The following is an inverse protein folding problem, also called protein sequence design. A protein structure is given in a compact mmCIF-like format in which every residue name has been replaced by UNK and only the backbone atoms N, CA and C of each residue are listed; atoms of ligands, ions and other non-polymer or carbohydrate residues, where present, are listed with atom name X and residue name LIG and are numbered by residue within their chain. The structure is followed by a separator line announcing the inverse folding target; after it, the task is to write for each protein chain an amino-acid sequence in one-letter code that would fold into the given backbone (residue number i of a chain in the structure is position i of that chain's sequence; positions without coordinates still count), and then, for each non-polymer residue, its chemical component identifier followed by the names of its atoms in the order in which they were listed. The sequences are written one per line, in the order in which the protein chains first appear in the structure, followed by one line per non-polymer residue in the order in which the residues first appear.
data_IF_889669080389
#
_entry.id   IF_889669080389
#
_cell.length_a   1.000
_cell.length_b   1.000
_cell.length_c   1.000
_cell.angle_alpha   90.00
_cell.angle_beta   90.00
_cell.angle_gamma   90.00
#
_symmetry.space_group_name_H-M   'P 1'
#
loop_
_entity.id
_entity.type
_entity.pdbx_description
1 polymer ?
#
# COMPACT_ATOMS: atom_id res chain seq x y z
N UNK A 1 -33.00 5.57 20.23
CA UNK A 1 -33.29 5.67 18.53
C UNK A 1 -34.26 6.02 17.89
N UNK A 2 -34.24 7.24 17.25
CA UNK A 2 -35.86 6.99 16.58
C UNK A 2 -35.53 5.92 15.46
N UNK A 3 -37.24 5.54 15.13
CA UNK A 3 -37.08 4.19 14.20
C UNK A 3 -36.27 4.50 12.66
N UNK A 4 -36.55 5.97 11.94
CA UNK A 4 -36.39 6.18 10.84
C UNK A 4 -34.37 5.95 10.74
N UNK A 5 -33.68 6.71 11.85
CA UNK A 5 -32.61 6.80 12.37
C UNK A 5 -31.53 5.92 12.17
N UNK A 6 -32.68 3.88 13.05
CA UNK A 6 -32.21 2.71 13.11
C UNK A 6 -32.00 2.36 11.40
N UNK A 7 -33.08 2.42 11.00
CA UNK A 7 -33.40 2.07 9.69
C UNK A 7 -32.38 2.32 8.54
N UNK A 8 -32.52 3.43 8.77
CA UNK A 8 -31.17 4.47 7.41
C UNK A 8 -29.89 3.95 8.04
N UNK A 9 -29.21 3.91 9.07
CA UNK A 9 -28.01 3.03 9.75
C UNK A 9 -28.04 1.39 9.70
N UNK A 10 -29.03 0.92 9.43
CA UNK A 10 -28.88 -0.49 9.21
C UNK A 10 -28.58 -0.66 7.60
N UNK A 11 -29.37 0.54 6.57
CA UNK A 11 -29.00 0.06 5.15
C UNK A 11 -27.71 0.39 4.66
N UNK A 12 -26.95 1.85 5.52
CA UNK A 12 -25.79 2.25 5.39
C UNK A 12 -24.75 1.13 5.71
N UNK A 13 -25.12 0.33 6.28
CA UNK A 13 -24.06 -0.83 7.28
C UNK A 13 -24.05 -1.65 6.20
N UNK A 14 -25.40 -2.51 5.27
CA UNK A 14 -25.40 -3.75 4.64
C UNK A 14 -25.09 -2.70 3.49
N UNK A 15 -25.28 -1.06 2.85
CA UNK A 15 -24.21 -1.41 1.30
C UNK A 15 -23.20 -0.86 1.39
N UNK A 16 -22.38 -1.24 3.12
CA UNK A 16 -21.07 -1.11 3.37
C UNK A 16 -20.46 -2.48 3.57
N UNK A 17 -20.70 -3.26 4.42
CA UNK A 17 -20.48 -4.34 4.25
C UNK A 17 -20.46 -5.40 2.62
N UNK A 18 -21.08 -5.02 2.16
CA UNK A 18 -21.07 -5.89 0.96
C UNK A 18 -20.06 -5.48 -0.47
N UNK A 19 -20.32 -3.83 -0.18
CA UNK A 19 -18.93 -3.19 -0.84
C UNK A 19 -17.52 -4.09 -0.10
N UNK A 20 -17.34 -3.80 1.02
CA UNK A 20 -15.90 -4.91 1.77
C UNK A 20 -15.74 -6.06 1.74
N UNK A 21 -16.77 -6.70 1.18
CA UNK A 21 -16.41 -8.08 1.22
C UNK A 21 -16.04 -8.24 -0.28
N UNK A 22 -16.62 -7.47 -1.19
CA UNK A 22 -16.54 -7.46 -3.15
C UNK A 22 -14.93 -6.71 -3.31
N UNK A 23 -14.60 -5.75 -2.25
CA UNK A 23 -13.02 -5.32 -2.69
C UNK A 23 -12.15 -6.14 -1.41
N UNK A 24 -12.42 -7.09 -0.50
CA UNK A 24 -11.84 -7.71 0.29
C UNK A 24 -11.53 -9.04 -0.21
N UNK A 25 -12.50 -9.48 -1.33
CA UNK A 25 -12.50 -10.60 -1.85
C UNK A 25 -11.76 -10.12 -3.34
N UNK A 26 -11.48 -9.65 -3.50
CA UNK A 26 -10.46 -8.62 -4.86
C UNK A 26 -8.62 -8.54 -4.73
N UNK A 27 -8.69 -8.04 -3.06
CA UNK A 27 -7.63 -7.74 -2.40
C UNK A 27 -6.70 -9.29 -2.24
N UNK A 28 -7.48 -10.17 -1.87
CA UNK A 28 -7.17 -11.52 -1.69
C UNK A 28 -6.73 -12.19 -3.12
N UNK A 29 -7.99 -11.94 -4.05
CA UNK A 29 -7.55 -12.73 -5.23
C UNK A 29 -6.29 -12.39 -5.78
N UNK A 30 -6.22 -10.74 -5.77
CA UNK A 30 -4.58 -10.08 -6.16
C UNK A 30 -3.58 -10.47 -5.64
N UNK A 31 -3.18 -10.68 -3.92
CA UNK A 31 -2.43 -10.72 -3.51
C UNK A 31 -1.65 -12.41 -4.03
N UNK A 32 -3.16 -13.38 -3.79
CA UNK A 32 -2.59 -14.93 -4.53
C UNK A 32 -1.79 -14.47 -5.52
N UNK A 33 -2.58 -14.38 -6.47
CA UNK A 33 -1.91 -13.96 -8.29
C UNK A 33 -0.49 -13.39 -7.93
N UNK A 34 -0.66 -12.25 -7.22
CA UNK A 34 0.66 -11.84 -7.14
C UNK A 34 2.09 -12.62 -6.65
N UNK A 35 1.65 -13.21 -5.61
CA UNK A 35 2.13 -14.32 -4.81
C UNK A 35 2.59 -15.60 -5.80
N UNK A 36 1.57 -16.35 -6.53
CA UNK A 36 1.39 -17.45 -7.79
C UNK A 36 2.41 -17.12 -8.52
N UNK A 37 2.40 -15.85 -9.67
CA UNK A 37 3.11 -15.08 -10.50
C UNK A 37 4.67 -14.96 -10.39
N UNK A 38 4.83 -14.94 -8.82
CA UNK A 38 5.77 -13.97 -8.86
C UNK A 38 6.46 -12.75 -8.90
N UNK A 39 5.27 -11.65 -8.94
CA UNK A 39 4.61 -10.49 -8.97
C UNK A 39 5.78 -9.66 -7.86
N UNK A 40 6.17 -10.15 -6.81
CA UNK A 40 7.35 -9.61 -5.91
C UNK A 40 9.04 -9.72 -6.83
N UNK A 41 9.28 -11.29 -7.00
CA UNK A 41 9.85 -11.02 -7.88
C UNK A 41 10.71 -10.30 -9.32
N UNK A 42 9.31 -10.22 -9.68
CA UNK A 42 9.11 -9.23 -10.77
C UNK A 42 9.37 -7.88 -10.65
N UNK A 43 8.58 -7.37 -9.38
CA UNK A 43 8.75 -6.20 -9.32
C UNK A 43 10.31 -5.77 -8.58
N UNK A 44 10.99 -6.58 -8.00
CA UNK A 44 12.25 -6.33 -7.84
C UNK A 44 13.60 -6.58 -9.01
N UNK A 45 12.67 -7.29 -10.11
CA UNK A 45 13.59 -7.45 -11.20
C UNK A 45 13.43 -5.86 -12.25
N UNK A 46 12.68 -5.55 -12.43
CA UNK A 46 12.00 -3.99 -12.47
C UNK A 46 12.72 -3.00 -11.87
N UNK A 47 12.94 -3.16 -10.72
CA UNK A 47 12.99 -2.41 -9.71
C UNK A 47 15.08 -2.09 -9.88
N UNK A 48 15.62 -2.84 -9.69
CA UNK A 48 17.08 -3.04 -10.60
C UNK A 48 17.02 -2.99 -11.75
N UNK A 49 16.30 -2.89 -12.79
CA UNK A 49 16.49 -2.35 -14.45
C UNK A 49 16.77 -1.15 -14.15
N UNK A 50 15.52 -0.35 -13.28
CA UNK A 50 15.43 0.94 -13.55
C UNK A 50 16.81 1.45 -12.94
N UNK A 51 17.12 0.74 -11.44
CA UNK A 51 18.23 1.31 -10.82
C UNK A 51 19.44 1.31 -11.87
N UNK A 52 20.01 0.54 -12.32
CA UNK A 52 21.07 0.25 -13.49
C UNK A 52 20.75 1.19 -14.60
N UNK A 53 19.54 1.43 -15.25
CA UNK A 53 19.22 3.08 -16.00
C UNK A 53 19.61 3.85 -15.07
N UNK A 54 19.75 4.47 -13.95
CA UNK A 54 20.25 5.86 -13.56
C UNK A 54 21.50 5.27 -13.19
N UNK A 55 22.13 4.36 -13.65
CA UNK A 55 23.63 4.38 -13.38
C UNK A 55 23.73 3.83 -11.55
N UNK A 56 23.27 3.34 -11.28
CA UNK A 56 23.41 2.63 -10.05
C UNK A 56 24.10 1.69 -10.04
N UNK A 57 25.08 0.35 -9.90
CA UNK A 57 24.83 -0.68 -10.29
C UNK A 57 24.57 -1.81 -9.56
N UNK A 58 24.47 -3.00 -8.88
CA UNK A 58 24.04 -4.11 -8.18
C UNK A 58 24.93 -4.06 -7.08
N UNK A 59 25.67 -3.09 -6.76
CA UNK A 59 26.55 -3.07 -5.31
C UNK A 59 25.44 -1.44 -4.39
N UNK A 60 24.85 -1.44 -4.68
CA UNK A 60 23.55 -0.69 -4.22
C UNK A 60 22.31 -1.02 -4.06
N UNK A 61 22.22 -2.40 -3.32
CA UNK A 61 21.13 -2.97 -2.77
C UNK A 61 20.11 -2.03 -1.30
N UNK A 62 20.76 -0.94 -0.86
CA UNK A 62 19.54 0.44 -0.58
C UNK A 62 18.97 0.63 -1.16
N UNK A 63 19.41 1.10 -2.31
CA UNK A 63 19.14 2.27 -3.53
C UNK A 63 17.67 0.90 -4.13
N UNK A 64 18.10 0.12 -4.71
CA UNK A 64 17.29 -1.10 -5.17
C UNK A 64 16.09 -1.16 -4.27
N UNK A 65 16.19 -1.57 -3.02
CA UNK A 65 15.32 -1.79 -2.14
C UNK A 65 14.14 -0.66 -1.88
N UNK A 66 14.76 1.06 -1.93
CA UNK A 66 13.80 1.71 -1.96
C UNK A 66 12.95 2.36 -2.96
N UNK A 67 13.80 1.47 -4.55
CA UNK A 67 12.70 1.82 -5.41
C UNK A 67 11.86 0.69 -5.72
N UNK A 68 11.87 -0.28 -5.05
CA UNK A 68 11.04 -1.59 -4.91
C UNK A 68 10.00 -0.62 -4.30
N UNK A 69 10.51 -0.34 -2.92
CA UNK A 69 9.15 0.25 -1.69
C UNK A 69 8.30 1.05 -2.43
N UNK A 70 8.80 2.24 -3.42
CA UNK A 70 8.01 3.26 -3.63
C UNK A 70 7.27 2.47 -4.91
N UNK A 71 8.19 1.61 -5.94
CA UNK A 71 6.79 1.33 -7.24
C UNK A 71 6.03 0.15 -6.13
N UNK A 72 5.89 -0.40 -4.78
CA UNK A 72 5.40 -1.34 -4.49
C UNK A 72 4.10 -0.74 -3.54
N UNK A 73 4.54 0.54 -2.97
CA UNK A 73 3.74 1.19 -2.99
C UNK A 73 3.29 1.67 -3.60
N UNK A 74 3.35 2.70 -4.76
CA UNK A 74 2.67 3.24 -5.49
C UNK A 74 1.86 2.44 -6.20
N UNK A 75 1.70 0.88 -6.44
CA UNK A 75 1.07 -0.16 -7.10
C UNK A 75 -0.11 -0.46 -6.18
N UNK A 76 -0.01 -0.19 -4.62
CA UNK A 76 -1.06 -0.32 -3.52
C UNK A 76 -1.64 0.90 -4.04
N UNK A 77 -1.10 1.88 -3.93
CA UNK A 77 -2.06 2.85 -4.34
C UNK A 77 -2.86 3.36 -5.18
N UNK A 78 -2.60 2.91 -6.07
CA UNK A 78 -3.20 3.03 -7.58
C UNK A 78 -4.21 1.67 -7.62
N UNK A 79 -3.68 0.57 -6.82
CA UNK A 79 -5.26 -0.55 -7.41
C UNK A 79 -6.15 -0.45 -5.66
N UNK A 80 -5.72 0.41 -4.89
CA UNK A 80 -6.93 0.87 -3.96
C UNK A 80 -7.49 1.87 -4.12
N UNK A 81 -6.72 2.85 -5.15
CA UNK A 81 -7.49 3.97 -4.83
C UNK A 81 -9.13 3.99 -5.89
N UNK A 82 -9.26 3.25 -6.57
CA UNK A 82 -10.51 3.03 -7.53
C UNK A 82 -11.43 2.48 -6.37
N UNK A 83 -11.12 1.83 -5.29
CA UNK A 83 -12.19 1.18 -4.52
C UNK A 83 -12.18 2.24 -3.66
N UNK A 84 -11.39 3.09 -2.95
CA UNK A 84 -12.08 4.54 -2.07
C UNK A 84 -12.54 5.31 -2.82
N UNK A 85 -12.30 5.32 -4.37
CA UNK A 85 -13.35 6.04 -4.70
C UNK A 85 -14.83 6.00 -5.11
N UNK A 86 -14.86 5.06 -5.23
CA UNK A 86 -16.48 4.06 -5.35
C UNK A 86 -17.03 3.95 -4.05
N UNK A 87 -16.52 3.92 -2.50
CA UNK A 87 -16.66 4.15 -1.47
C UNK A 87 -17.34 5.65 -1.09
N UNK A 88 -16.05 6.33 -1.63
CA UNK A 88 -16.40 8.31 -1.09
C UNK A 88 -18.03 8.54 -2.52
N UNK A 89 -17.09 8.58 -3.43
CA UNK A 89 -18.69 8.81 -3.87
C UNK A 89 -19.67 8.16 -4.36
N UNK A 90 -20.11 6.55 -4.20
CA UNK A 90 -21.04 5.75 -4.47
C UNK A 90 -21.71 5.58 -3.05
N UNK A 91 -20.78 5.23 -2.24
CA UNK A 91 -21.40 4.67 -0.37
C UNK A 91 -22.05 5.80 0.04
N UNK A 92 -21.09 6.84 0.17
CA UNK A 92 -20.98 7.97 1.24
C UNK A 92 -22.45 9.05 0.23
N UNK A 93 -21.80 8.98 -0.52
CA UNK A 93 -22.90 10.28 -1.34
C UNK A 93 -24.43 10.13 -1.53
N UNK A 94 -24.45 8.49 -1.72
CA UNK A 94 -25.53 7.75 -1.35
C UNK A 94 -26.59 8.29 -0.04
N UNK A 95 -25.95 8.28 0.95
CA UNK A 95 -25.88 8.14 1.84
C UNK A 95 -25.70 9.57 2.46
N UNK A 96 -25.76 10.46 1.62
CA UNK A 96 -25.85 12.51 2.00
C UNK A 96 -24.41 12.39 3.27
N UNK A 97 -23.49 11.48 3.43
CA UNK A 97 -22.05 12.16 3.84
C UNK A 97 -21.14 12.52 3.00
N UNK A 98 -21.07 12.85 1.82
CA UNK A 98 -19.81 13.12 1.50
C UNK A 98 -19.91 14.62 0.99
N UNK A 99 -18.94 15.56 1.51
CA UNK A 99 -18.77 16.58 1.70
C UNK A 99 -17.56 16.82 0.73
N UNK A 100 -16.82 15.92 0.18
CA UNK A 100 -15.19 16.55 -0.73
C UNK A 100 -16.12 16.14 -1.83
N UNK A 101 -15.51 17.17 -2.89
CA UNK A 101 -15.27 17.32 -4.05
C UNK A 101 -14.21 16.45 -4.48
N UNK A 102 -14.73 15.64 -5.71
CA UNK A 102 -13.68 14.87 -6.78
C UNK A 102 -11.94 15.79 -7.01
N UNK A 103 -11.76 16.50 -7.03
CA UNK A 103 -10.79 17.62 -7.31
C UNK A 103 -10.18 17.33 -5.65
N UNK A 104 -10.81 17.96 -4.77
CA UNK A 104 -10.27 17.44 -3.33
C UNK A 104 -9.60 16.28 -2.78
N UNK A 105 -10.53 15.38 -3.64
CA UNK A 105 -10.09 14.02 -2.86
C UNK A 105 -8.30 13.47 -3.61
N UNK A 106 -8.60 13.98 -5.07
CA UNK A 106 -7.59 13.30 -5.72
C UNK A 106 -6.03 14.46 -5.45
N UNK A 107 -6.37 15.51 -4.95
CA UNK A 107 -5.02 16.11 -4.33
C UNK A 107 -4.95 16.06 -2.87
N UNK A 108 -5.81 15.58 -2.60
CA UNK A 108 -5.90 14.57 -0.61
C UNK A 108 -4.84 13.39 -0.90
N UNK A 109 -5.62 12.66 -1.52
CA UNK A 109 -4.37 11.68 -1.86
C UNK A 109 -3.39 11.43 -2.63
N UNK A 110 -2.90 12.34 -3.17
CA UNK A 110 -1.20 12.69 -3.72
C UNK A 110 -1.25 13.43 -2.84
N UNK A 111 -1.04 14.10 -1.93
CA UNK A 111 -0.45 14.58 -0.89
C UNK A 111 -0.15 13.65 0.30
N UNK A 112 -1.55 12.54 0.80
CA UNK A 112 -0.79 11.34 1.59
C UNK A 112 0.20 10.68 0.96
N UNK A 113 -0.11 10.59 -0.38
CA UNK A 113 1.11 9.48 -0.89
C UNK A 113 2.29 10.22 -0.90
N UNK A 114 2.72 11.41 -1.11
CA UNK A 114 3.99 12.22 -1.07
C UNK A 114 4.48 12.21 0.29
N UNK A 115 3.33 12.38 1.40
CA UNK A 115 3.95 12.50 3.09
C UNK A 115 4.54 11.23 3.64
N UNK A 116 3.57 10.26 2.74
CA UNK A 116 4.36 8.98 2.93
C UNK A 116 5.53 8.72 2.52
N UNK A 117 5.86 8.56 1.29
CA UNK A 117 6.91 8.76 0.52
C UNK A 117 7.70 9.16 1.32
N UNK A 118 7.90 10.37 1.74
CA UNK A 118 8.80 11.55 2.03
C UNK A 118 9.27 10.61 3.39
N UNK A 119 8.22 10.07 4.19
CA UNK A 119 8.89 9.32 5.45
C UNK A 119 8.56 8.45 5.48
N UNK A 120 8.47 7.25 4.39
CA UNK A 120 8.61 6.21 4.07
C UNK A 120 10.33 5.92 3.72
N UNK A 121 10.74 6.57 2.81
CA UNK A 121 12.14 6.80 2.13
C UNK A 121 13.13 6.28 3.08
N UNK A 122 13.27 7.53 3.90
CA UNK A 122 14.46 7.64 4.83
C UNK A 122 14.38 7.09 6.05
N UNK A 123 13.39 6.59 6.84
CA UNK A 123 13.60 5.35 7.68
C UNK A 123 13.64 4.10 7.19
N UNK A 124 13.56 3.37 6.14
CA UNK A 124 14.03 2.32 5.20
C UNK A 124 15.40 2.30 5.03
N UNK A 125 15.55 3.56 4.53
CA UNK A 125 17.11 4.11 4.26
C UNK A 125 17.96 3.76 5.55
N UNK A 126 17.50 4.39 6.78
CA UNK A 126 17.90 4.09 8.29
C UNK A 126 18.05 2.84 8.59
N UNK A 127 17.14 2.38 8.36
CA UNK A 127 16.85 0.68 8.83
C UNK A 127 17.65 -0.24 8.15
N UNK A 128 17.41 -0.42 6.97
CA UNK A 128 18.64 -0.91 6.32
C UNK A 128 19.87 -0.72 6.55
N UNK A 129 20.24 0.76 6.68
CA UNK A 129 21.68 1.21 6.92
C UNK A 129 22.67 0.32 8.57
N UNK A 130 21.24 0.39 9.61
CA UNK A 130 21.60 -0.27 10.87
C UNK A 130 21.75 -1.43 10.74
N UNK A 131 20.56 -2.57 9.65
CA UNK A 131 20.84 -3.57 9.66
C UNK A 131 22.30 -3.73 8.60
N UNK A 132 22.45 -3.37 7.86
CA UNK A 132 24.50 -3.20 7.56
C UNK A 132 25.50 -3.00 8.45
N UNK A 133 25.47 -2.28 9.75
CA UNK A 133 26.45 -1.96 10.71
C UNK A 133 26.01 -3.01 11.36
N UNK A 134 25.27 -3.83 11.84
CA UNK A 134 24.75 -4.63 12.85
C UNK A 134 25.00 -6.15 12.79
N UNK A 135 25.55 -6.23 11.28
CA UNK A 135 25.61 -7.58 10.69
C UNK A 135 26.50 -8.53 11.51
N UNK A 136 27.77 -8.03 12.26
CA UNK A 136 28.33 -8.83 13.54
C UNK A 136 28.04 -9.45 14.78
N UNK A 137 26.49 -8.81 14.64
CA UNK A 137 26.02 -9.11 16.01
C UNK A 137 24.91 -9.86 16.18
N UNK A 138 24.10 -10.24 14.84
CA UNK A 138 22.97 -10.76 14.63
C UNK A 138 23.03 -12.53 14.07
N UNK A 139 24.11 -12.57 13.73
CA UNK A 139 24.31 -14.65 13.64
C UNK A 139 25.26 -14.93 14.87
N UNK A 140 25.72 -14.40 15.77
CA UNK A 140 25.82 -15.29 17.29
C UNK A 140 25.14 -15.13 18.10
N UNK A 141 23.83 -15.57 18.03
CA UNK A 141 22.89 -15.67 18.92
C UNK A 141 22.96 -17.06 18.93
N UNK A 142 23.91 -18.29 19.70
CA UNK A 142 23.47 -19.67 19.64
C UNK A 142 22.47 -20.19 19.94
N UNK A 143 21.60 -20.28 19.45
CA UNK A 143 20.06 -20.98 19.34
C UNK A 143 19.08 -21.39 18.43
N UNK A 144 19.61 -21.94 17.12
CA UNK A 144 19.14 -22.61 16.16
C UNK A 144 19.71 -24.07 15.81
N UNK A 145 20.20 -24.86 16.46
CA UNK A 145 20.54 -26.01 15.94
C UNK A 145 19.22 -26.65 15.46
N UNK A 146 19.78 -27.05 13.73
CA UNK A 146 18.94 -28.18 13.36
C UNK A 146 19.89 -28.70 11.74
#
# INVERSE_FOLDING_TARGET
MDSETFEKSRLYQLDKSTFSFWSGLYSEIEGTLILLFGGIPYLWRLSGRFCGSAGFGPEYEITQSLVFLLMATLFSALTGLPWSLYNTFVIEEKHGFNQQTLGFFIKDAIKKFIVTQCILLPVSSLLLYIIKIGGDYFLFMPGCSH
#
